data_IF_615133929584
#
_entry.id   IF_615133929584
#
_cell.length_a   1.000
_cell.length_b   1.000
_cell.length_c   1.000
_cell.angle_alpha   90.00
_cell.angle_beta   90.00
_cell.angle_gamma   90.00
#
_symmetry.space_group_name_H-M   'P 1'
#
loop_
_entity.id
_entity.type
_entity.pdbx_description
1 polymer ?
#
# COMPACT_ATOMS: atom_id res chain seq x y z
N UNK A 1 -26.76 23.48 10.04
CA UNK A 1 -25.74 22.44 9.77
C UNK A 1 -26.56 21.50 8.74
N UNK A 2 -26.66 21.14 7.03
CA UNK A 2 -27.60 20.82 6.70
C UNK A 2 -26.90 19.00 6.28
N UNK A 3 -27.95 18.50 6.65
CA UNK A 3 -28.27 16.71 6.95
C UNK A 3 -27.91 16.23 5.40
N UNK A 4 -27.48 17.11 4.71
CA UNK A 4 -26.94 16.58 3.14
C UNK A 4 -25.99 16.16 3.09
N UNK A 5 -25.23 17.29 4.05
CA UNK A 5 -23.57 17.74 4.02
C UNK A 5 -23.11 16.56 5.19
N UNK A 6 -23.45 15.76 6.29
CA UNK A 6 -23.22 14.99 7.28
C UNK A 6 -23.57 13.44 6.19
N UNK A 7 -24.26 13.06 5.28
CA UNK A 7 -24.53 11.90 4.94
C UNK A 7 -23.94 11.97 4.04
N UNK A 8 -22.99 13.06 3.22
CA UNK A 8 -21.91 13.07 2.78
C UNK A 8 -20.73 12.90 3.31
N UNK A 9 -20.58 12.98 4.29
CA UNK A 9 -18.77 13.14 4.85
C UNK A 9 -19.26 11.63 5.34
N UNK A 10 -20.42 11.38 6.01
CA UNK A 10 -20.57 9.49 6.51
C UNK A 10 -20.53 9.01 5.06
N UNK A 11 -20.79 8.99 3.69
CA UNK A 11 -20.74 8.37 2.58
C UNK A 11 -19.21 7.77 2.21
N UNK A 12 -18.36 9.34 2.41
CA UNK A 12 -16.78 9.76 2.27
C UNK A 12 -16.51 8.36 3.41
N UNK A 13 -16.96 7.81 4.30
CA UNK A 13 -16.09 7.18 5.33
C UNK A 13 -16.50 5.86 4.89
N UNK A 14 -17.60 5.23 4.05
CA UNK A 14 -17.64 4.11 3.80
C UNK A 14 -17.28 3.85 3.04
N UNK A 15 -15.99 4.06 1.71
CA UNK A 15 -15.84 3.73 0.53
C UNK A 15 -15.06 2.37 1.16
N UNK A 16 -14.94 0.86 0.40
CA UNK A 16 -14.73 -0.12 0.65
C UNK A 16 -12.95 0.11 0.38
N UNK A 17 -11.99 -0.25 1.38
CA UNK A 17 -10.71 -0.65 1.03
C UNK A 17 -10.49 -1.08 -0.37
N UNK A 18 -9.36 -0.27 -0.61
CA UNK A 18 -8.41 -1.08 -1.93
C UNK A 18 -8.46 -2.56 -1.97
N UNK A 19 -8.72 -2.56 -0.48
CA UNK A 19 -8.20 -4.42 -0.91
C UNK A 19 -8.45 -4.29 0.98
N UNK A 20 -9.90 -5.14 0.53
CA UNK A 20 -10.73 -6.31 1.25
C UNK A 20 -10.45 -7.12 2.50
N UNK A 21 -9.87 -8.03 1.57
CA UNK A 21 -9.05 -9.63 2.89
C UNK A 21 -8.28 -10.02 1.01
N UNK A 22 -6.99 -11.05 1.95
CA UNK A 22 -5.92 -11.32 1.19
C UNK A 22 -7.27 -12.59 0.21
N UNK A 23 -7.24 -12.80 -1.58
CA UNK A 23 -7.37 -14.07 -1.17
C UNK A 23 -6.91 -15.37 -1.42
N UNK A 24 -7.45 -16.56 -1.17
CA UNK A 24 -6.97 -17.43 -0.64
C UNK A 24 -6.35 -18.38 -2.02
N UNK A 25 -6.49 -17.60 -3.08
CA UNK A 25 -5.67 -18.21 -4.19
C UNK A 25 -3.81 -18.49 -3.90
N UNK A 26 -3.15 -19.59 -4.49
CA UNK A 26 -2.29 -19.07 -4.28
C UNK A 26 -0.84 -18.37 -5.00
N UNK A 27 -1.80 -17.75 -6.05
CA UNK A 27 -1.07 -16.78 -6.92
C UNK A 27 -0.95 -15.64 -5.85
N UNK A 28 -2.25 -15.07 -5.36
CA UNK A 28 -2.35 -13.97 -3.79
C UNK A 28 -1.19 -14.38 -2.87
N UNK A 29 -1.28 -15.74 -2.37
CA UNK A 29 -0.65 -15.67 -0.78
C UNK A 29 0.98 -15.89 -1.39
N UNK A 30 1.57 -16.41 -2.92
CA UNK A 30 2.63 -15.79 -2.75
C UNK A 30 2.79 -14.19 -2.59
N UNK A 31 2.53 -13.49 -3.81
CA UNK A 31 2.34 -11.94 -3.60
C UNK A 31 2.28 -11.60 -2.27
N UNK A 32 1.14 -12.02 -1.33
CA UNK A 32 1.33 -11.59 -0.10
C UNK A 32 2.59 -11.90 0.55
N UNK A 33 3.07 -13.01 0.59
CA UNK A 33 4.28 -13.13 1.09
C UNK A 33 5.68 -12.41 0.67
N UNK A 34 5.82 -12.25 -0.68
CA UNK A 34 6.94 -11.00 -1.25
C UNK A 34 6.62 -9.64 -1.03
N UNK A 35 4.99 -9.16 -1.15
CA UNK A 35 4.91 -8.11 -0.49
C UNK A 35 5.41 -7.55 1.10
N UNK A 36 5.43 -8.67 2.15
CA UNK A 36 5.75 -8.87 3.40
C UNK A 36 7.18 -8.56 3.47
N UNK A 37 7.76 -9.25 2.74
CA UNK A 37 9.46 -10.16 1.99
C UNK A 37 10.39 -8.04 2.12
N UNK A 38 9.81 -7.83 0.95
CA UNK A 38 10.06 -6.29 0.66
C UNK A 38 9.71 -5.14 1.86
N UNK A 39 8.50 -5.52 2.54
CA UNK A 39 8.50 -4.52 3.70
C UNK A 39 9.21 -4.38 4.52
N UNK A 40 9.46 -5.67 4.86
CA UNK A 40 10.68 -6.24 5.90
C UNK A 40 12.08 -6.03 5.79
N UNK A 41 12.77 -6.10 4.25
CA UNK A 41 13.93 -5.44 4.19
C UNK A 41 13.67 -3.48 4.08
N UNK A 42 12.56 -3.36 3.94
CA UNK A 42 12.44 -1.67 4.49
C UNK A 42 12.62 -1.33 5.39
N UNK A 43 12.07 -1.98 6.33
CA UNK A 43 12.01 -1.03 7.57
C UNK A 43 11.91 -2.51 8.82
N UNK A 44 12.25 -3.23 8.66
CA UNK A 44 12.69 -4.38 9.38
C UNK A 44 11.11 -5.15 9.86
N UNK A 45 10.71 -6.38 10.24
CA UNK A 45 9.75 -7.08 10.88
C UNK A 45 8.89 -6.39 12.18
N UNK A 46 9.83 -5.68 12.85
CA UNK A 46 8.73 -4.95 13.98
C UNK A 46 8.03 -3.87 13.90
N UNK A 47 8.46 -3.41 12.43
CA UNK A 47 7.67 -1.95 11.45
C UNK A 47 6.98 -1.80 11.06
N UNK A 48 6.65 -3.50 10.81
CA UNK A 48 5.51 -4.09 9.73
C UNK A 48 3.83 -3.17 10.04
N UNK A 49 3.96 -3.43 11.79
CA UNK A 49 2.40 -3.64 11.75
C UNK A 49 1.77 -1.88 11.58
N UNK A 50 2.97 -0.81 12.09
CA UNK A 50 2.43 0.35 12.12
C UNK A 50 2.92 0.72 10.48
N UNK A 51 3.39 0.20 9.14
CA UNK A 51 3.02 0.64 8.11
C UNK A 51 1.78 0.23 7.63
N UNK A 52 0.92 -0.96 8.08
CA UNK A 52 0.14 -1.50 7.53
C UNK A 52 -1.36 -0.70 8.61
N UNK A 53 -0.77 -0.18 9.52
CA UNK A 53 -1.94 0.65 10.20
C UNK A 53 -1.95 1.78 9.37
N UNK A 54 -0.89 2.66 8.40
CA UNK A 54 -0.65 3.69 7.96
C UNK A 54 -1.44 3.62 6.91
N UNK A 55 -1.48 2.20 5.81
CA UNK A 55 -2.23 1.90 4.69
C UNK A 55 -3.64 1.83 4.93
N UNK A 56 -4.16 0.98 6.04
CA UNK A 56 -5.20 1.13 7.32
C UNK A 56 -6.02 2.04 6.93
N UNK A 57 -5.49 3.43 7.87
CA UNK A 57 -5.88 4.63 7.83
C UNK A 57 -6.18 5.47 6.47
N UNK A 58 -5.71 5.06 5.57
CA UNK A 58 -5.31 5.70 3.90
C UNK A 58 -6.13 5.06 3.13
N UNK A 59 -7.15 3.94 3.70
CA UNK A 59 -8.25 3.48 3.23
C UNK A 59 -7.79 2.38 1.92
N UNK A 60 -6.36 2.00 1.73
CA UNK A 60 -6.15 0.69 1.20
C UNK A 60 -6.02 -0.67 1.33
N UNK A 61 -6.44 -0.66 2.84
CA UNK A 61 -6.22 -2.13 3.76
C UNK A 61 -7.72 -1.78 4.49
N UNK A 62 -8.65 -2.67 4.33
CA UNK A 62 -9.56 -3.26 5.66
C UNK A 62 -8.88 -3.88 6.74
N UNK A 63 -9.88 -3.86 7.88
CA UNK A 63 -9.43 -4.74 9.01
C UNK A 63 -8.85 -6.44 8.79
N UNK A 64 -9.78 -6.95 7.75
CA UNK A 64 -9.68 -7.81 7.56
C UNK A 64 -8.19 -8.39 6.35
N UNK A 65 -7.72 -7.93 5.76
CA UNK A 65 -6.37 -7.42 5.02
C UNK A 65 -5.55 -7.21 5.99
N UNK A 66 -5.77 -6.49 7.14
CA UNK A 66 -4.61 -6.11 8.16
C UNK A 66 -4.13 -7.40 8.94
N UNK A 67 -5.67 -8.28 9.08
CA UNK A 67 -5.10 -9.34 9.64
C UNK A 67 -4.79 -10.23 9.18
N UNK A 68 -5.01 -10.73 8.19
CA UNK A 68 -4.67 -11.93 7.26
C UNK A 68 -2.60 -11.25 6.63
N UNK A 69 -2.86 -10.33 6.95
CA UNK A 69 -1.08 -9.85 6.66
C UNK A 69 -0.17 -9.93 8.04
N UNK A 70 -0.90 -9.76 9.05
CA UNK A 70 -0.28 -10.04 10.53
C UNK A 70 -0.35 -11.35 10.65
N UNK A 71 -1.28 -12.57 10.28
CA UNK A 71 -1.16 -13.87 10.00
C UNK A 71 0.09 -14.53 9.48
N UNK A 72 0.21 -13.71 8.66
CA UNK A 72 1.29 -14.46 7.95
C UNK A 72 2.71 -13.98 8.16
N UNK A 73 2.66 -12.56 8.84
CA UNK A 73 3.93 -12.12 9.52
C UNK A 73 4.40 -12.94 10.45
N UNK A 74 3.58 -13.38 11.66
CA UNK A 74 3.45 -13.96 12.79
C UNK A 74 4.42 -15.61 12.46
N UNK A 75 4.00 -16.43 10.63
CA UNK A 75 4.13 -16.77 10.83
C UNK A 75 5.39 -17.07 9.79
N UNK A 76 5.99 -16.16 9.35
CA UNK A 76 7.37 -16.20 9.02
C UNK A 76 8.35 -15.33 9.69
N UNK A 77 8.16 -14.56 10.53
CA UNK A 77 9.27 -13.75 11.50
C UNK A 77 10.46 -14.40 11.74
N UNK A 78 11.60 -14.32 11.70
CA UNK A 78 12.79 -15.40 11.91
C UNK A 78 13.05 -14.71 13.90
N UNK A 79 13.24 -16.12 14.31
CA UNK A 79 13.31 -15.92 16.43
C UNK A 79 14.15 -15.21 16.56
N UNK A 80 15.02 -14.01 15.94
CA UNK A 80 16.42 -13.35 16.15
C UNK A 80 15.70 -12.34 16.65
N UNK A 81 16.37 -11.74 17.63
CA UNK A 81 16.27 -10.32 18.86
C UNK A 81 16.97 -9.17 17.44
N UNK A 82 15.88 -8.62 17.08
CA UNK A 82 16.43 -7.30 15.97
C UNK A 82 17.19 -6.42 16.58
N UNK A 83 18.49 -6.34 16.01
CA UNK A 83 19.32 -5.33 16.33
C UNK A 83 18.68 -3.96 16.43
N UNK A 84 19.00 -2.32 17.56
CA UNK A 84 18.25 -1.49 16.72
C UNK A 84 18.55 -0.40 16.18
N UNK A 85 17.97 -1.37 14.69
CA UNK A 85 17.93 -0.52 13.56
C UNK A 85 16.93 0.79 13.35
N UNK A 86 17.48 2.19 13.02
CA UNK A 86 17.10 3.52 13.43
C UNK A 86 15.82 3.02 12.65
N UNK A 87 14.68 3.68 12.57
CA UNK A 87 13.50 3.24 11.99
C UNK A 87 13.18 3.83 10.77
N UNK A 88 13.31 2.63 10.00
CA UNK A 88 13.61 2.80 8.40
C UNK A 88 12.64 3.31 7.78
N UNK A 89 12.36 4.83 7.12
CA UNK A 89 11.14 5.26 6.45
C UNK A 89 11.05 4.96 5.24
N UNK A 90 10.15 4.53 5.18
CA UNK A 90 9.36 4.18 3.48
C UNK A 90 9.67 5.49 2.41
N UNK A 91 10.11 5.41 1.70
CA UNK A 91 10.26 6.18 0.45
C UNK A 91 9.33 6.60 -0.36
N UNK A 92 9.14 7.47 -1.19
CA UNK A 92 7.46 7.71 -1.30
C UNK A 92 7.56 6.63 -2.65
N UNK A 93 8.72 6.13 -3.50
CA UNK A 93 8.62 4.93 -4.57
C UNK A 93 8.40 3.57 -3.70
N UNK A 94 8.51 3.60 -1.76
CA UNK A 94 8.16 2.34 -1.79
C UNK A 94 7.10 2.22 -1.04
N UNK A 95 6.38 3.22 -0.56
CA UNK A 95 4.77 3.59 -0.90
C UNK A 95 4.01 2.96 -2.20
N UNK A 96 4.79 3.72 -3.53
CA UNK A 96 4.38 3.35 -5.07
C UNK A 96 4.14 1.81 -4.72
N UNK A 97 5.52 1.21 -4.36
CA UNK A 97 5.19 -0.28 -4.90
C UNK A 97 4.91 -1.39 -4.12
N UNK A 98 3.87 -0.62 -2.31
CA UNK A 98 3.12 -1.22 -2.13
C UNK A 98 1.87 -1.06 -2.50
N UNK A 99 1.82 0.02 -3.20
CA UNK A 99 0.57 -0.09 -3.65
C UNK A 99 0.48 -0.76 -4.95
N UNK A 100 1.34 -0.88 -5.78
CA UNK A 100 1.12 -2.37 -6.83
C UNK A 100 1.10 -3.41 -6.29
N UNK A 101 1.51 -3.93 -4.89
CA UNK A 101 1.38 -5.27 -4.65
C UNK A 101 -0.24 -5.35 -4.02
N UNK A 102 -0.79 -4.24 -3.38
CA UNK A 102 -2.25 -3.87 -2.84
C UNK A 102 -3.37 -4.54 -4.10
N UNK A 103 -2.82 -3.88 -5.42
CA UNK A 103 -3.55 -3.43 -6.64
C UNK A 103 -3.65 -4.72 -6.95
N UNK A 104 -2.68 -5.55 -7.48
CA UNK A 104 -2.58 -6.38 -7.80
C UNK A 104 -2.88 -7.76 -6.86
N UNK A 105 -3.18 -7.33 -5.70
CA UNK A 105 -3.57 -8.84 -4.25
C UNK A 105 -5.68 -8.29 -4.95
N UNK A 106 -5.74 -7.41 -5.01
CA UNK A 106 -7.23 -6.99 -5.63
C UNK A 106 -7.57 -7.33 -6.77
N UNK A 107 -6.97 -7.90 -7.58
CA UNK A 107 -7.20 -8.61 -8.70
C UNK A 107 -6.91 -8.01 -9.55
N UNK A 108 -6.40 -6.64 -9.75
CA UNK A 108 -6.12 -5.69 -11.00
C UNK A 108 -4.32 -6.41 -11.81
N UNK A 109 -5.28 -6.62 -12.97
CA UNK A 109 -3.39 -6.39 -13.82
C UNK A 109 -3.05 -5.57 -14.44
N UNK A 110 -1.45 -5.50 -13.56
CA UNK A 110 -0.71 -4.67 -13.87
C UNK A 110 0.48 -4.79 -14.77
N UNK A 111 -0.02 -4.37 -15.98
CA UNK A 111 1.00 -4.45 -17.60
C UNK A 111 1.77 -3.61 -17.12
N UNK A 112 3.14 -3.59 -18.06
CA UNK A 112 4.40 -2.70 -18.37
C UNK A 112 3.35 -1.75 -19.16
N UNK A 113 2.90 -1.73 -20.15
CA UNK A 113 2.21 -0.40 -20.61
C UNK A 113 1.59 0.32 -19.74
N UNK A 114 0.56 -0.18 -18.79
CA UNK A 114 0.27 0.94 -17.68
C UNK A 114 1.25 1.45 -17.02
N UNK A 115 2.23 0.73 -16.77
CA UNK A 115 3.41 1.58 -16.01
C UNK A 115 4.30 2.59 -16.58
N UNK A 116 4.22 2.19 -18.06
CA UNK A 116 5.15 3.50 -18.97
C UNK A 116 3.76 4.39 -19.39
N UNK A 117 2.66 4.36 -19.00
CA UNK A 117 1.70 5.24 -19.47
C UNK A 117 1.53 6.14 -18.09
N UNK A 118 1.96 5.68 -16.73
CA UNK A 118 1.63 6.37 -15.36
C UNK A 118 2.97 7.36 -15.62
N UNK A 119 4.15 6.66 -15.98
CA UNK A 119 5.42 7.36 -15.86
C UNK A 119 5.47 8.55 -17.12
N UNK A 120 5.00 8.21 -18.43
CA UNK A 120 5.17 9.64 -19.40
C UNK A 120 3.70 10.33 -18.82
N UNK A 121 2.89 9.78 -18.34
CA UNK A 121 1.59 11.36 -17.90
C UNK A 121 2.57 12.16 -16.68
N UNK A 122 3.43 11.55 -15.70
CA UNK A 122 4.23 12.22 -14.81
C UNK A 122 4.67 13.23 -15.61
N UNK A 123 5.83 12.98 -16.38
CA UNK A 123 6.64 13.56 -16.72
C UNK A 123 5.90 14.87 -17.67
N UNK A 124 5.08 14.62 -18.25
CA UNK A 124 3.95 15.38 -19.11
C UNK A 124 3.74 17.01 -17.90
N UNK A 125 2.75 16.08 -16.80
CA UNK A 125 2.45 16.75 -16.03
C UNK A 125 3.75 17.76 -15.38
N UNK A 126 5.00 17.20 -14.96
CA UNK A 126 6.07 17.90 -14.49
C UNK A 126 6.53 19.17 -15.56
N UNK A 127 6.91 18.89 -16.29
CA UNK A 127 6.87 19.38 -17.98
C UNK A 127 6.01 20.81 -18.04
N UNK A 128 4.51 20.55 -17.94
CA UNK A 128 3.72 21.88 -17.97
C UNK A 128 3.93 22.31 -16.79
N UNK A 129 3.99 21.84 -15.48
CA UNK A 129 4.59 22.50 -14.67
C UNK A 129 5.93 23.86 -14.44
N UNK A 130 7.11 23.24 -15.49
CA UNK A 130 8.08 24.24 -15.56
C UNK A 130 7.96 25.34 -16.62
N UNK A 131 6.97 24.66 -17.99
CA UNK A 131 6.34 25.92 -18.20
C UNK A 131 5.52 26.94 -18.23
N UNK A 132 4.53 26.38 -17.28
CA UNK A 132 3.47 27.17 -17.00
C UNK A 132 4.43 28.25 -15.56
N UNK A 133 4.90 27.49 -14.85
CA UNK A 133 5.84 28.36 -13.45
C UNK A 133 7.46 29.40 -13.65
N UNK A 134 7.61 28.65 -15.39
CA UNK A 134 8.74 29.30 -15.88
C UNK A 134 10.22 28.61 -14.79
N UNK A 135 10.23 27.44 -14.40
CA UNK A 135 11.60 26.86 -13.38
C UNK A 135 12.68 26.44 -14.15
#
# INVERSE_FOLDING_TARGET
MDTTSLSSILLETHRPAKLEKIPDDPISIIFAFKWIEYLSEKVGYSNIPDVLEFYYNLGWLSDRAVLDLLKFLKGIRPGIEEEEELPPRLTITDHLVSLLFIERLNGKKISSDILDRIEWEIRRIKKGVEEYYGV
#
